data_IF_218795949571
#
_entry.id   IF_218795949571
#
_cell.length_a   1.000
_cell.length_b   1.000
_cell.length_c   1.000
_cell.angle_alpha   90.00
_cell.angle_beta   90.00
_cell.angle_gamma   90.00
#
_symmetry.space_group_name_H-M   'P 1'
#
loop_
_entity.id
_entity.type
_entity.pdbx_description
1 polymer ?
#
# COMPACT_ATOMS: atom_id res chain seq x y z
N UNK A 1 51.78 14.48 54.98
CA UNK A 1 51.23 12.92 54.64
C UNK A 1 50.17 13.14 53.14
N UNK A 2 50.88 13.10 52.02
CA UNK A 2 49.73 12.97 51.10
C UNK A 2 49.49 11.92 50.95
N UNK A 3 48.13 11.93 50.36
CA UNK A 3 47.07 10.93 49.93
C UNK A 3 46.63 11.04 48.50
N UNK A 4 47.30 10.36 47.78
CA UNK A 4 47.09 10.05 46.52
C UNK A 4 45.55 9.68 45.79
N UNK A 5 44.31 9.87 45.47
CA UNK A 5 43.46 9.37 45.05
C UNK A 5 43.57 9.32 43.57
N UNK A 6 43.41 7.95 43.28
CA UNK A 6 43.55 7.12 42.05
C UNK A 6 42.38 7.05 41.46
N UNK A 7 41.59 7.88 40.33
CA UNK A 7 40.51 7.62 39.61
C UNK A 7 40.61 6.72 38.65
N UNK A 8 39.07 5.73 38.33
CA UNK A 8 38.95 4.55 38.08
C UNK A 8 38.82 5.07 36.25
N UNK A 9 38.97 3.93 35.41
CA UNK A 9 38.62 4.45 34.03
C UNK A 9 37.81 4.72 33.13
N UNK A 10 37.51 5.93 32.60
CA UNK A 10 36.21 6.77 32.02
C UNK A 10 36.26 5.38 30.92
N UNK A 11 35.24 4.24 30.75
CA UNK A 11 35.05 3.17 29.70
C UNK A 11 34.24 3.02 29.13
N UNK A 12 32.84 4.10 29.48
CA UNK A 12 31.11 4.28 29.80
C UNK A 12 30.95 4.52 27.84
N UNK A 13 31.62 5.57 27.23
CA UNK A 13 31.02 5.90 26.15
C UNK A 13 30.27 4.70 24.12
N UNK A 14 31.34 3.35 24.66
CA UNK A 14 30.74 2.81 23.64
C UNK A 14 30.16 1.68 23.94
N UNK A 15 29.79 1.57 25.28
CA UNK A 15 28.57 1.06 26.05
C UNK A 15 27.42 1.64 26.01
N UNK A 16 27.42 3.01 26.35
CA UNK A 16 26.27 3.75 26.40
C UNK A 16 25.26 3.87 24.81
N UNK A 17 26.40 3.93 23.84
CA UNK A 17 25.79 3.62 22.59
C UNK A 17 25.28 2.52 21.75
N UNK A 18 26.28 1.53 22.32
CA UNK A 18 25.33 0.14 22.10
C UNK A 18 24.15 -0.29 22.94
N UNK A 19 23.76 0.65 23.94
CA UNK A 19 22.42 0.22 24.53
C UNK A 19 21.31 1.33 23.74
N UNK A 20 21.62 2.52 23.50
CA UNK A 20 20.97 3.39 22.53
C UNK A 20 20.36 2.22 21.60
N UNK A 21 21.47 2.07 20.77
CA UNK A 21 21.09 0.99 19.12
C UNK A 21 20.04 -0.09 19.05
N UNK A 22 20.30 -0.41 20.73
CA UNK A 22 19.39 -1.69 21.01
C UNK A 22 17.86 -1.65 21.73
N UNK A 23 17.84 -0.53 22.14
CA UNK A 23 16.33 -0.04 22.41
C UNK A 23 15.54 0.76 21.11
N UNK A 24 17.04 1.05 20.31
CA UNK A 24 16.01 1.49 19.31
C UNK A 24 15.59 0.20 18.28
N UNK A 25 16.14 -0.62 18.51
CA UNK A 25 15.34 -2.20 17.83
C UNK A 25 13.81 -2.67 18.65
N UNK A 26 13.60 -1.71 19.67
CA UNK A 26 12.84 -1.98 20.26
C UNK A 26 11.49 -1.59 19.59
N UNK A 27 11.65 -0.19 18.94
CA UNK A 27 10.76 0.39 18.23
C UNK A 27 10.48 -0.73 16.86
N UNK A 28 10.90 -1.29 16.47
CA UNK A 28 10.51 -1.95 14.94
C UNK A 28 10.03 -3.03 15.10
N UNK A 29 9.27 -3.27 16.96
CA UNK A 29 8.03 -4.43 17.12
C UNK A 29 7.13 -3.62 16.97
N UNK A 30 6.62 -2.73 16.59
CA UNK A 30 5.03 -2.21 16.09
C UNK A 30 4.82 -2.51 15.04
N UNK A 31 3.86 -4.16 15.01
CA UNK A 31 4.16 -4.47 13.63
C UNK A 31 3.98 -3.81 12.22
N UNK A 32 4.89 -4.61 12.15
CA UNK A 32 5.66 -4.31 10.64
C UNK A 32 5.33 -5.10 9.73
N UNK A 33 3.65 -4.33 9.26
CA UNK A 33 3.05 -4.56 8.40
C UNK A 33 3.63 -2.93 7.64
N UNK A 34 5.22 -2.75 7.06
CA UNK A 34 6.04 -1.73 6.78
C UNK A 34 4.64 -0.72 5.48
N UNK A 35 4.16 -1.36 4.87
CA UNK A 35 3.37 -1.41 3.31
C UNK A 35 2.21 -1.12 3.60
N UNK A 36 1.48 -0.19 3.10
CA UNK A 36 -0.01 0.14 3.21
C UNK A 36 -0.81 -0.25 2.38
N UNK A 37 -1.75 -1.29 2.33
CA UNK A 37 -2.84 -1.90 1.16
C UNK A 37 -3.84 -1.73 1.00
N UNK A 38 -4.49 -1.10 0.12
CA UNK A 38 -5.77 -1.01 -0.32
C UNK A 38 -6.79 -1.83 -1.28
N UNK A 39 -7.06 -2.58 -0.81
CA UNK A 39 -7.82 -3.67 -1.42
C UNK A 39 -9.14 -3.03 -2.42
N UNK A 40 -9.19 -3.47 -3.42
CA UNK A 40 -10.26 -3.32 -4.51
C UNK A 40 -11.18 -4.50 -5.07
N UNK A 41 -12.38 -4.86 -4.98
CA UNK A 41 -13.26 -5.61 -5.52
C UNK A 41 -14.29 -5.14 -6.66
N UNK A 42 -14.69 -5.29 -7.83
CA UNK A 42 -15.57 -5.15 -8.34
C UNK A 42 -16.32 -6.48 -9.10
N UNK A 43 -17.60 -6.28 -9.28
CA UNK A 43 -18.62 -6.92 -9.61
C UNK A 43 -18.75 -6.80 -10.99
N UNK A 44 -18.41 -7.37 -12.17
CA UNK A 44 -18.65 -7.42 -13.60
C UNK A 44 -19.52 -8.56 -13.82
N UNK A 45 -20.98 -7.67 -14.64
CA UNK A 45 -21.76 -8.47 -15.42
C UNK A 45 -21.52 -8.66 -16.39
N UNK A 46 -21.10 -10.16 -17.18
CA UNK A 46 -20.61 -10.45 -18.74
C UNK A 46 -22.12 -10.37 -19.29
N UNK A 47 -22.24 -9.63 -20.48
CA UNK A 47 -22.87 -9.42 -21.50
C UNK A 47 -23.49 -11.21 -21.79
N UNK A 48 -25.06 -11.30 -21.92
CA UNK A 48 -25.35 -12.83 -23.13
C UNK A 48 -24.67 -13.28 -24.16
N UNK A 49 -24.37 -14.58 -24.16
CA UNK A 49 -23.63 -14.85 -24.97
C UNK A 49 -21.96 -14.02 -25.15
N UNK A 50 -21.50 -13.97 -23.82
CA UNK A 50 -20.24 -13.66 -23.92
C UNK A 50 -19.92 -14.71 -22.77
N UNK A 51 -17.94 -14.44 -22.85
CA UNK A 51 -17.41 -15.09 -21.80
C UNK A 51 -15.81 -14.02 -21.62
N UNK A 52 -15.81 -14.34 -20.40
CA UNK A 52 -14.30 -13.94 -20.11
C UNK A 52 -13.30 -14.42 -20.89
N UNK A 53 -12.33 -13.91 -21.55
CA UNK A 53 -11.62 -14.69 -22.42
C UNK A 53 -10.18 -15.31 -21.41
N UNK A 54 -10.15 -16.83 -21.71
CA UNK A 54 -9.21 -17.34 -20.56
C UNK A 54 -7.76 -17.00 -21.10
N UNK A 55 -7.10 -17.05 -20.04
CA UNK A 55 -5.85 -17.06 -19.86
C UNK A 55 -5.39 -15.49 -19.99
N UNK A 56 -6.60 -14.87 -19.35
CA UNK A 56 -5.92 -12.87 -20.10
C UNK A 56 -5.94 -12.55 -18.69
N UNK A 57 -5.16 -11.45 -18.77
CA UNK A 57 -4.58 -10.42 -17.44
C UNK A 57 -5.44 -9.60 -17.57
N UNK A 58 -6.79 -9.17 -16.80
CA UNK A 58 -7.19 -7.94 -16.55
C UNK A 58 -6.54 -6.54 -17.11
N UNK A 59 -6.31 -5.83 -17.64
CA UNK A 59 -5.79 -3.91 -18.12
C UNK A 59 -6.69 -3.30 -16.71
N UNK A 60 -5.29 -2.65 -16.01
CA UNK A 60 -6.24 -1.79 -15.29
C UNK A 60 -5.14 -0.64 -15.28
N UNK A 61 -5.65 0.60 -15.17
CA UNK A 61 -5.16 2.30 -15.27
C UNK A 61 -5.37 2.47 -14.22
N UNK A 62 -4.57 3.17 -13.91
CA UNK A 62 -5.07 4.18 -12.05
C UNK A 62 -4.63 5.86 -12.47
N UNK A 63 -5.26 6.76 -12.01
CA UNK A 63 -4.85 8.38 -11.80
C UNK A 63 -4.75 8.60 -9.91
N UNK A 64 -3.63 8.88 -10.06
CA UNK A 64 -2.89 9.80 -8.68
C UNK A 64 -3.02 10.67 -8.26
N UNK A 65 -3.44 11.81 -9.34
CA UNK A 65 -3.36 12.98 -9.39
C UNK A 65 -4.49 13.86 -7.90
N UNK A 66 -4.97 12.77 -7.78
CA UNK A 66 -5.97 12.92 -6.02
C UNK A 66 -6.09 12.41 -5.03
N UNK A 67 -4.07 12.10 -4.88
CA UNK A 67 -3.48 11.57 -3.52
C UNK A 67 -2.78 13.05 -3.17
N UNK A 68 -2.43 12.91 -2.03
CA UNK A 68 -1.74 14.09 -1.62
C UNK A 68 -0.65 13.58 -0.18
N UNK A 69 0.16 13.80 -0.25
CA UNK A 69 1.20 13.48 1.35
C UNK A 69 0.92 15.02 2.02
N UNK A 70 1.28 15.02 3.22
CA UNK A 70 0.85 15.66 4.11
C UNK A 70 2.13 14.94 5.65
N UNK A 71 2.70 16.34 5.98
CA UNK A 71 3.59 15.93 7.17
C UNK A 71 3.04 16.72 8.50
N UNK A 72 2.24 15.50 9.36
CA UNK A 72 1.79 16.10 10.45
C UNK A 72 2.93 15.89 11.33
N UNK A 73 2.33 16.58 12.69
CA UNK A 73 3.32 16.78 14.12
C UNK A 73 1.81 15.34 14.88
N UNK A 74 2.60 14.87 15.71
CA UNK A 74 2.13 14.18 16.76
C UNK A 74 2.80 13.47 17.80
N UNK A 75 2.14 13.41 18.63
CA UNK A 75 3.01 12.41 19.85
C UNK A 75 2.30 11.22 20.70
N UNK A 76 3.22 10.33 20.90
CA UNK A 76 3.06 9.02 21.33
C UNK A 76 3.81 8.97 22.66
N UNK A 77 3.48 8.97 23.93
CA UNK A 77 4.05 7.97 25.36
C UNK A 77 4.40 6.74 25.01
N UNK A 78 5.31 6.75 25.13
CA UNK A 78 6.56 5.82 25.32
C UNK A 78 6.85 5.54 26.67
N UNK A 79 7.24 4.07 27.45
CA UNK A 79 7.24 3.92 28.51
C UNK A 79 8.90 3.55 28.32
N UNK A 80 9.63 4.30 29.32
CA UNK A 80 11.44 4.43 29.54
C UNK A 80 11.68 3.68 30.81
N UNK A 81 12.59 2.77 30.67
CA UNK A 81 13.13 2.20 31.78
C UNK A 81 13.57 3.72 32.77
N UNK A 82 13.04 3.52 33.83
CA UNK A 82 13.49 4.22 34.98
C UNK A 82 12.90 5.46 34.84
N UNK A 83 12.01 6.06 33.97
CA UNK A 83 11.68 6.99 33.73
C UNK A 83 10.29 7.62 33.54
N UNK A 84 9.85 6.33 33.36
CA UNK A 84 8.21 5.99 33.15
C UNK A 84 7.41 6.23 32.09
N UNK A 85 5.93 6.75 31.70
CA UNK A 85 5.83 7.33 30.44
C UNK A 85 6.09 8.45 30.05
N UNK A 86 6.68 8.99 28.89
CA UNK A 86 7.00 10.23 28.19
C UNK A 86 6.63 10.43 27.07
N UNK A 87 6.07 11.39 26.88
CA UNK A 87 5.46 11.74 25.81
C UNK A 87 6.82 12.29 24.56
N UNK A 88 6.51 11.60 23.18
CA UNK A 88 7.88 12.20 22.28
C UNK A 88 6.88 12.99 20.82
N UNK A 89 7.42 14.14 20.80
CA UNK A 89 6.95 14.48 19.85
C UNK A 89 7.63 13.40 18.41
N UNK A 90 6.73 13.21 17.61
CA UNK A 90 6.89 12.48 16.30
C UNK A 90 6.30 13.10 14.94
N UNK A 91 6.94 13.02 13.67
CA UNK A 91 6.04 13.49 12.23
C UNK A 91 5.42 12.46 11.88
N UNK A 92 4.63 12.58 11.36
CA UNK A 92 3.91 11.44 10.70
C UNK A 92 4.20 11.88 9.10
N UNK A 93 4.29 10.98 8.39
CA UNK A 93 4.20 11.02 6.55
C UNK A 93 2.04 10.38 6.64
N UNK A 94 1.79 11.02 6.10
CA UNK A 94 -0.17 10.72 6.13
C UNK A 94 0.04 11.27 4.52
N UNK A 95 -0.87 10.04 3.84
CA UNK A 95 -1.47 10.03 2.44
C UNK A 95 -2.58 10.40 2.37
N UNK A 96 -3.71 11.18 1.68
CA UNK A 96 -4.88 11.28 1.78
C UNK A 96 -5.65 11.71 0.46
N UNK A 97 -6.16 11.39 -0.04
CA UNK A 97 -7.49 11.72 -1.06
C UNK A 97 -8.25 10.08 -1.54
N UNK A 98 -8.39 10.06 -3.03
CA UNK A 98 -8.73 9.12 -3.65
C UNK A 98 -7.58 8.49 -5.29
N UNK A 99 -7.69 7.14 -5.49
CA UNK A 99 -7.31 6.32 -6.77
C UNK A 99 -8.03 6.56 -7.31
N UNK A 100 -9.00 6.60 -8.65
CA UNK A 100 -9.41 6.54 -9.69
C UNK A 100 -8.95 5.46 -10.56
N UNK A 101 -9.63 4.41 -11.13
CA UNK A 101 -9.17 3.23 -11.95
C UNK A 101 -10.15 3.32 -12.77
N UNK A 102 -9.48 2.91 -14.33
CA UNK A 102 -10.44 1.97 -15.05
C UNK A 102 -9.46 0.71 -15.29
N UNK A 103 -10.48 -0.56 -15.56
CA UNK A 103 -10.53 -1.63 -15.51
C UNK A 103 -11.30 -1.86 -16.92
N UNK A 104 -10.37 -2.93 -17.51
CA UNK A 104 -10.52 -3.69 -18.80
C UNK A 104 -10.57 -4.82 -18.96
N UNK A 105 -11.49 -5.54 -18.97
CA UNK A 105 -11.83 -7.01 -18.97
C UNK A 105 -11.95 -7.88 -20.65
N UNK A 106 -10.83 -8.45 -21.33
CA UNK A 106 -11.24 -8.76 -22.47
C UNK A 106 -12.32 -10.19 -22.38
N UNK A 107 -13.35 -9.97 -23.22
CA UNK A 107 -14.62 -10.87 -23.45
C UNK A 107 -14.62 -11.06 -24.65
N UNK A 108 -15.18 -12.30 -24.88
CA UNK A 108 -15.70 -13.17 -26.46
C UNK A 108 -16.80 -13.61 -26.55
N UNK A 109 -17.36 -13.58 -27.24
CA UNK A 109 -18.49 -14.19 -27.55
C UNK A 109 -18.22 -16.13 -26.87
N UNK A 110 -19.00 -16.24 -26.92
CA UNK A 110 -19.31 -18.15 -26.45
C UNK A 110 -19.62 -18.81 -27.40
N UNK A 111 -20.38 -17.96 -28.82
CA UNK A 111 -20.27 -18.78 -30.30
C UNK A 111 -20.28 -17.37 -31.19
N UNK A 112 -19.43 -17.99 -32.46
CA UNK A 112 -19.28 -16.51 -33.17
C UNK A 112 -20.61 -16.93 -34.23
N UNK A 113 -21.81 -17.68 -34.42
CA UNK A 113 -22.58 -18.01 -35.19
C UNK A 113 -23.69 -16.76 -34.76
N UNK A 114 -24.06 -15.98 -35.43
CA UNK A 114 -24.90 -14.55 -35.74
C UNK A 114 -24.10 -13.59 -35.00
N UNK A 115 -23.11 -13.89 -34.56
CA UNK A 115 -22.07 -12.22 -33.98
C UNK A 115 -21.55 -11.53 -35.02
N UNK A 116 -21.66 -10.22 -35.29
CA UNK A 116 -21.14 -9.40 -36.12
C UNK A 116 -20.42 -8.44 -35.45
N UNK A 117 -18.71 -8.39 -36.11
CA UNK A 117 -17.61 -7.69 -35.67
C UNK A 117 -17.44 -6.40 -36.56
N UNK A 118 -17.28 -5.18 -36.00
CA UNK A 118 -17.20 -4.14 -37.04
C UNK A 118 -15.79 -4.01 -37.43
N UNK A 119 -14.70 -4.28 -36.61
CA UNK A 119 -13.73 -5.01 -37.01
C UNK A 119 -13.24 -6.48 -37.18
N UNK A 120 -13.12 -6.78 -37.99
CA UNK A 120 -12.72 -8.16 -38.06
C UNK A 120 -11.44 -8.59 -37.90
N UNK A 121 -10.72 -8.13 -37.21
CA UNK A 121 -9.03 -8.26 -36.86
C UNK A 121 -9.23 -9.08 -35.49
N UNK A 122 -10.13 -8.18 -34.68
CA UNK A 122 -10.40 -9.08 -32.90
C UNK A 122 -11.65 -9.88 -33.23
N UNK A 123 -11.61 -11.15 -32.69
CA UNK A 123 -12.85 -11.19 -32.24
C UNK A 123 -12.95 -11.37 -30.79
N UNK A 124 -12.75 -10.43 -29.67
CA UNK A 124 -12.89 -10.37 -28.74
C UNK A 124 -13.11 -8.44 -28.16
N UNK A 125 -13.92 -8.21 -27.86
CA UNK A 125 -13.66 -6.64 -26.77
C UNK A 125 -13.60 -6.77 -25.49
N UNK A 126 -13.31 -5.25 -25.09
CA UNK A 126 -12.92 -4.93 -23.78
C UNK A 126 -14.75 -4.58 -22.92
N UNK A 127 -14.81 -5.18 -21.77
CA UNK A 127 -15.49 -4.23 -21.16
C UNK A 127 -15.27 -4.01 -20.28
N UNK A 128 -15.37 -2.50 -19.79
CA UNK A 128 -14.84 -1.34 -18.58
C UNK A 128 -15.80 -1.35 -17.71
N UNK A 129 -15.17 -1.04 -16.94
CA UNK A 129 -15.32 -0.72 -15.49
C UNK A 129 -14.74 0.31 -15.02
N UNK A 130 -14.91 1.44 -14.30
CA UNK A 130 -14.43 2.62 -13.30
C UNK A 130 -14.86 2.96 -11.87
N UNK A 131 -13.70 2.87 -11.45
CA UNK A 131 -14.10 3.34 -9.89
C UNK A 131 -12.95 4.12 -8.99
N UNK A 132 -13.26 4.40 -7.92
CA UNK A 132 -12.69 5.40 -7.31
C UNK A 132 -12.49 4.93 -5.55
N UNK A 133 -11.06 4.50 -5.22
CA UNK A 133 -10.69 4.30 -4.02
C UNK A 133 -10.56 5.47 -2.99
N UNK A 134 -10.71 5.39 -1.73
CA UNK A 134 -10.67 6.44 -0.89
C UNK A 134 -9.53 6.14 0.11
N UNK A 135 -8.75 6.96 -0.06
CA UNK A 135 -7.39 6.74 1.01
C UNK A 135 -7.13 7.92 1.98
N UNK A 136 -7.08 7.51 3.43
CA UNK A 136 -6.63 8.21 4.75
C UNK A 136 -5.69 7.51 5.02
N UNK A 137 -4.35 7.41 5.67
CA UNK A 137 -3.68 6.40 6.02
C UNK A 137 -2.16 7.23 6.41
N UNK A 138 -1.61 6.39 7.54
CA UNK A 138 -0.32 7.21 8.14
C UNK A 138 0.92 5.85 7.97
N UNK A 139 1.62 6.62 6.32
CA UNK A 139 2.23 5.66 6.42
C UNK A 139 3.65 5.07 6.80
N UNK A 140 4.35 6.69 7.45
CA UNK A 140 5.74 6.52 8.46
C UNK A 140 5.34 7.55 9.71
N UNK A 141 5.88 6.67 10.85
CA UNK A 141 6.42 7.87 11.91
C UNK A 141 8.37 8.15 11.73
N UNK A 142 8.44 8.74 12.06
CA UNK A 142 9.59 9.48 12.37
C UNK A 142 9.87 10.29 13.41
N UNK A 143 10.55 10.49 14.45
CA UNK A 143 11.32 10.91 15.39
C UNK A 143 11.77 12.28 15.00
N UNK A 144 12.25 12.66 14.22
CA UNK A 144 13.33 13.18 13.01
C UNK A 144 12.41 13.93 12.21
N UNK A 145 12.85 14.95 11.42
CA UNK A 145 12.45 15.44 10.12
C UNK A 145 12.13 14.44 9.13
N UNK A 146 11.19 14.44 8.85
CA UNK A 146 11.25 13.75 6.75
C UNK A 146 11.65 13.96 6.22
N UNK A 147 12.20 13.50 5.08
CA UNK A 147 12.45 13.77 3.80
C UNK A 147 11.40 14.07 2.90
N UNK A 148 11.86 14.55 2.08
CA UNK A 148 11.08 15.43 0.63
C UNK A 148 10.26 13.71 0.07
N UNK A 149 8.85 13.40 -0.15
CA UNK A 149 8.32 12.18 -0.99
C UNK A 149 7.55 12.92 -1.94
N UNK A 150 7.59 11.52 -2.84
CA UNK A 150 7.00 11.56 -3.66
C UNK A 150 5.59 11.12 -4.29
N UNK A 151 4.81 11.24 -4.97
CA UNK A 151 3.40 10.16 -5.71
C UNK A 151 3.63 9.49 -6.44
N UNK A 152 4.04 8.60 -6.48
CA UNK A 152 4.05 7.83 -8.35
C UNK A 152 4.08 6.63 -8.77
N UNK A 153 4.46 5.73 -9.61
CA UNK A 153 3.13 4.61 -9.68
C UNK A 153 4.96 3.96 -9.45
N UNK A 154 6.22 4.19 -9.00
CA UNK A 154 7.27 2.80 -8.62
C UNK A 154 6.73 2.72 -6.87
N UNK A 155 6.30 3.97 -6.04
CA UNK A 155 5.67 4.38 -4.78
C UNK A 155 4.49 3.22 -4.38
N UNK A 156 3.41 3.22 -5.45
CA UNK A 156 2.03 2.75 -5.55
C UNK A 156 1.87 1.76 -6.71
N UNK A 157 2.14 0.87 -6.14
CA UNK A 157 1.78 -0.48 -7.18
C UNK A 157 0.67 -1.46 -7.39
N UNK A 158 0.25 -1.63 -8.26
CA UNK A 158 -0.92 -2.51 -8.34
C UNK A 158 -0.16 -4.27 -8.32
N UNK A 159 -0.76 -5.03 -7.72
CA UNK A 159 -0.48 -6.14 -7.16
C UNK A 159 -2.22 -7.13 -7.02
N UNK A 160 -1.41 -8.20 -6.95
CA UNK A 160 -2.55 -9.97 -6.74
C UNK A 160 -3.61 -9.31 -7.95
N UNK A 161 -3.73 -8.68 -8.85
CA UNK A 161 -5.03 -9.17 -9.93
C UNK A 161 -5.50 -9.91 -10.28
N UNK A 162 -6.53 -10.86 -9.78
CA UNK A 162 -7.44 -11.78 -10.08
C UNK A 162 -8.74 -11.73 -10.44
N UNK A 163 -9.05 -12.55 -11.19
CA UNK A 163 -10.94 -13.10 -11.65
C UNK A 163 -11.10 -14.15 -11.02
N UNK A 164 -11.94 -14.05 -10.72
CA UNK A 164 -13.15 -15.01 -10.22
C UNK A 164 -14.45 -15.20 -10.73
N UNK A 165 -14.63 -16.15 -11.17
CA UNK A 165 -16.27 -16.45 -11.52
C UNK A 165 -17.28 -16.93 -10.16
N UNK A 166 -18.29 -15.78 -10.09
CA UNK A 166 -19.22 -16.46 -9.05
C UNK A 166 -19.92 -17.67 -9.35
N UNK A 167 -19.64 -18.86 -8.31
CA UNK A 167 -20.57 -20.07 -8.47
C UNK A 167 -22.05 -19.72 -8.88
N UNK A 168 -22.53 -19.45 -8.06
CA UNK A 168 -24.12 -18.90 -8.54
C UNK A 168 -24.20 -18.14 -9.78
N UNK A 169 -23.63 -18.10 -10.29
CA UNK A 169 -24.00 -16.90 -11.92
C UNK A 169 -22.36 -17.16 -12.79
N UNK A 170 -22.69 -17.74 -13.80
CA UNK A 170 -21.87 -17.77 -14.87
C UNK A 170 -21.46 -16.95 -15.56
N UNK A 171 -22.56 -15.25 -15.27
CA UNK A 171 -22.61 -14.34 -15.91
C UNK A 171 -22.15 -12.97 -15.15
N UNK A 172 -21.52 -13.31 -13.64
CA UNK A 172 -21.17 -12.27 -12.55
C UNK A 172 -19.77 -12.83 -12.60
N UNK A 173 -18.59 -11.89 -13.20
CA UNK A 173 -17.28 -12.40 -12.42
C UNK A 173 -16.99 -10.67 -10.85
N UNK A 174 -16.19 -11.64 -10.01
CA UNK A 174 -15.29 -10.75 -9.67
C UNK A 174 -13.99 -10.19 -9.85
N UNK A 175 -13.41 -9.33 -9.68
CA UNK A 175 -12.32 -9.12 -10.39
C UNK A 175 -11.62 -8.11 -8.89
N UNK A 176 -10.49 -8.55 -8.58
CA UNK A 176 -9.81 -8.13 -7.68
C UNK A 176 -8.67 -8.03 -7.27
N UNK A 177 -7.94 -6.86 -6.62
CA UNK A 177 -6.46 -6.74 -6.44
C UNK A 177 -6.32 -5.98 -5.27
N UNK A 178 -4.64 -5.17 -5.23
CA UNK A 178 -4.45 -4.68 -3.96
C UNK A 178 -3.51 -3.33 -4.79
N UNK A 179 -3.82 -1.98 -4.14
CA UNK A 179 -2.98 -1.10 -4.39
C UNK A 179 -2.14 -1.05 -2.87
N UNK A 180 -0.82 -1.02 -3.33
CA UNK A 180 0.34 -1.66 -2.65
C UNK A 180 1.06 -0.21 -2.16
N UNK A 181 1.58 0.56 -1.37
CA UNK A 181 1.87 1.71 -0.55
C UNK A 181 3.24 1.47 -0.17
N UNK A 182 4.27 1.78 -0.82
CA UNK A 182 6.20 1.59 -0.14
C UNK A 182 6.71 2.90 -0.20
N UNK A 183 6.77 3.37 1.22
CA UNK A 183 7.09 4.38 1.28
C UNK A 183 8.32 3.80 2.73
N UNK A 184 9.65 3.72 2.21
CA UNK A 184 10.47 3.53 3.25
C UNK A 184 11.83 4.53 3.88
#
# INVERSE_FOLDING_TARGET
MEHNYQDPPINNESQLNSQFANQVSDLQNYNTDKNYIVPFSVLVQIPESFQIRKHTIPKLVYNLRYLSLSKETCKKSIEVDNCGYVDVDLYALKIKGCLSFLLNVPIEPTQLQNIGFSDHKNDFIFLSFQDTLYVDHVLKYSVGNLPYYVIDEEHIQLRHIEIEMLRDSNKTAKISGEFYFEYE
#
